data_IF_441051524259
#
_entry.id   IF_441051524259
#
_cell.length_a   1.000
_cell.length_b   1.000
_cell.length_c   1.000
_cell.angle_alpha   90.00
_cell.angle_beta   90.00
_cell.angle_gamma   90.00
#
_symmetry.space_group_name_H-M   'P 1'
#
loop_
_entity.id
_entity.type
_entity.pdbx_description
1 polymer ?
#
# COMPACT_ATOMS: atom_id res chain seq x y z
N UNK A 1 1.99 -9.55 -23.43
CA UNK A 1 1.35 -10.77 -22.85
C UNK A 1 0.07 -9.67 -21.44
N UNK A 2 -1.14 -11.56 -21.92
CA UNK A 2 -2.56 -10.75 -21.53
C UNK A 2 -2.36 -9.70 -20.44
N UNK A 3 -3.40 -8.38 -20.78
CA UNK A 3 -3.61 -7.47 -19.33
C UNK A 3 -4.40 -8.20 -18.24
N UNK A 4 -5.14 -9.09 -18.02
CA UNK A 4 -5.77 -10.16 -17.06
C UNK A 4 -4.42 -10.19 -16.38
N UNK A 5 -3.24 -10.93 -17.02
CA UNK A 5 -2.43 -11.58 -16.64
C UNK A 5 -1.55 -10.47 -15.85
N UNK A 6 -1.50 -9.12 -16.41
CA UNK A 6 -0.47 -8.31 -15.73
C UNK A 6 -1.22 -7.54 -14.21
N UNK A 7 -2.06 -7.76 -15.00
CA UNK A 7 -3.46 -7.06 -12.81
C UNK A 7 -3.03 -8.26 -12.09
N UNK A 8 -3.33 -9.72 -12.50
CA UNK A 8 -3.20 -10.60 -11.62
C UNK A 8 -1.63 -11.02 -10.93
N UNK A 9 -0.72 -10.46 -12.09
CA UNK A 9 0.86 -10.43 -11.08
C UNK A 9 1.00 -9.05 -10.39
N UNK A 10 0.24 -7.80 -10.74
CA UNK A 10 0.58 -6.66 -10.24
C UNK A 10 -0.15 -6.53 -8.21
N UNK A 11 -1.27 -7.76 -8.33
CA UNK A 11 -2.08 -7.88 -6.91
C UNK A 11 -1.36 -8.86 -6.16
N UNK A 12 -0.96 -10.08 -7.04
CA UNK A 12 -0.05 -11.39 -6.49
C UNK A 12 1.16 -10.59 -5.59
N UNK A 13 2.10 -9.51 -6.45
CA UNK A 13 3.11 -8.89 -5.84
C UNK A 13 3.02 -7.69 -4.70
N UNK A 14 1.83 -7.33 -4.80
CA UNK A 14 1.37 -6.40 -3.84
C UNK A 14 1.05 -7.04 -2.51
N UNK A 15 0.75 -8.20 -2.71
CA UNK A 15 -0.07 -8.94 -1.26
C UNK A 15 1.52 -9.68 -0.73
N UNK A 16 2.39 -9.79 -1.44
CA UNK A 16 3.70 -10.77 -1.03
C UNK A 16 4.54 -9.67 -0.66
N UNK A 17 4.36 -8.53 -1.25
CA UNK A 17 5.04 -7.05 -0.69
C UNK A 17 4.50 -6.60 0.23
N UNK A 18 3.45 -6.70 0.51
CA UNK A 18 2.42 -5.89 1.86
C UNK A 18 2.67 -6.79 2.93
N UNK A 19 2.79 -8.36 2.97
CA UNK A 19 2.97 -9.37 4.10
C UNK A 19 4.40 -9.16 4.34
N UNK A 20 5.40 -8.83 3.62
CA UNK A 20 6.83 -8.72 3.98
C UNK A 20 7.30 -7.51 4.77
N UNK A 21 6.42 -6.63 4.72
CA UNK A 21 6.75 -4.97 4.93
C UNK A 21 5.94 -4.68 6.08
N UNK A 22 4.73 -5.88 6.22
CA UNK A 22 3.87 -5.90 7.77
C UNK A 22 4.52 -5.60 8.76
N UNK A 23 5.68 -6.32 9.16
CA UNK A 23 6.29 -6.17 10.52
C UNK A 23 7.02 -4.78 10.77
N UNK A 24 7.35 -4.19 9.72
CA UNK A 24 8.51 -3.64 9.57
C UNK A 24 7.24 -2.31 9.44
N UNK A 25 6.47 -1.93 8.72
CA UNK A 25 5.20 -0.77 8.52
C UNK A 25 4.79 -1.01 10.47
N UNK A 26 4.32 -2.03 10.76
CA UNK A 26 3.75 -1.85 12.33
C UNK A 26 4.59 -1.24 13.34
N UNK A 27 5.98 -1.59 13.29
CA UNK A 27 7.10 -1.26 14.00
C UNK A 27 7.16 -0.13 14.22
N UNK A 28 7.14 0.82 12.69
CA UNK A 28 6.95 2.26 12.38
C UNK A 28 6.18 3.30 13.08
N UNK A 29 4.81 2.33 12.91
CA UNK A 29 3.68 3.16 13.23
C UNK A 29 3.91 2.88 15.09
N UNK A 30 3.75 2.38 15.22
CA UNK A 30 4.12 1.87 17.26
C UNK A 30 5.18 2.68 17.24
N UNK A 31 6.20 2.77 16.42
CA UNK A 31 7.62 4.14 17.06
C UNK A 31 7.07 5.42 16.93
N UNK A 32 6.45 5.63 15.84
CA UNK A 32 5.90 7.16 15.61
C UNK A 32 4.32 7.80 16.61
N UNK A 33 3.55 6.73 16.64
CA UNK A 33 2.63 6.98 17.09
C UNK A 33 1.83 5.93 18.47
N UNK A 34 2.80 5.17 19.18
CA UNK A 34 2.85 3.93 19.89
C UNK A 34 2.33 4.64 21.77
N UNK A 35 2.10 6.01 21.86
CA UNK A 35 1.56 6.03 23.39
C UNK A 35 -0.43 5.52 23.22
N UNK A 36 -0.65 4.75 22.62
CA UNK A 36 -2.15 4.57 22.86
C UNK A 36 -2.33 3.06 23.43
N UNK A 37 -2.43 2.72 24.92
CA UNK A 37 -2.74 1.47 25.27
C UNK A 37 -3.87 0.17 24.26
N UNK A 38 -3.29 -0.20 24.01
CA UNK A 38 -4.47 -1.53 23.25
C UNK A 38 -4.85 -2.23 24.65
N UNK A 39 -6.06 -2.00 25.28
CA UNK A 39 -7.10 -2.53 26.01
C UNK A 39 -6.51 -4.10 26.01
N UNK A 40 -6.88 -4.74 27.16
CA UNK A 40 -6.97 -5.84 28.09
C UNK A 40 -7.25 -7.01 26.79
N UNK A 41 -8.24 -7.03 25.88
CA UNK A 41 -8.93 -7.66 24.56
C UNK A 41 -8.52 -7.50 23.06
N UNK A 42 -7.73 -6.99 22.91
CA UNK A 42 -6.96 -7.32 21.31
C UNK A 42 -6.39 -8.03 20.75
N UNK A 43 -6.49 -8.58 19.70
CA UNK A 43 -5.59 -9.47 19.29
C UNK A 43 -4.03 -10.02 19.74
N UNK A 44 -3.34 -10.83 20.14
CA UNK A 44 -1.96 -11.05 20.46
C UNK A 44 -0.90 -10.03 19.41
N UNK A 45 -1.53 -9.18 18.40
CA UNK A 45 -0.56 -8.59 17.91
C UNK A 45 -1.36 -7.46 17.64
N UNK A 46 -1.99 -6.55 17.87
CA UNK A 46 -2.87 -5.18 17.09
C UNK A 46 -1.61 -4.93 15.86
N UNK A 47 -0.58 -4.22 16.33
CA UNK A 47 0.05 -3.94 15.21
C UNK A 47 0.49 -4.44 13.64
N UNK A 48 -0.39 -5.55 13.73
CA UNK A 48 -0.11 -6.18 12.43
C UNK A 48 -1.58 -5.59 11.71
N UNK A 49 -2.20 -5.53 11.88
CA UNK A 49 -3.52 -4.59 10.48
C UNK A 49 -2.93 -3.39 10.63
N UNK A 50 -2.94 -1.95 11.01
CA UNK A 50 -1.78 -0.85 10.95
C UNK A 50 -0.72 -1.27 9.85
N UNK A 51 0.16 -2.12 10.34
CA UNK A 51 1.32 -2.50 9.79
C UNK A 51 0.97 -3.20 7.97
N UNK A 52 -0.28 -3.82 7.98
CA UNK A 52 -0.22 -4.44 6.93
C UNK A 52 -1.62 -3.49 5.43
N UNK A 53 -2.70 -2.46 6.67
CA UNK A 53 -2.77 -1.62 6.06
C UNK A 53 -1.94 -0.67 4.97
N UNK A 54 -0.94 0.06 6.25
CA UNK A 54 0.05 0.99 5.48
C UNK A 54 1.03 0.15 4.28
N UNK A 55 1.31 -0.91 4.59
CA UNK A 55 2.28 -1.89 3.32
C UNK A 55 1.50 -1.51 2.51
N UNK A 56 0.13 -2.43 2.53
CA UNK A 56 -0.58 -2.39 1.70
C UNK A 56 -0.70 -1.08 0.67
N UNK A 57 -0.84 -0.33 1.36
CA UNK A 57 -1.57 1.30 0.74
C UNK A 57 -0.20 1.77 -0.08
N UNK A 58 0.92 1.03 0.68
CA UNK A 58 2.59 1.45 -0.59
C UNK A 58 2.35 0.11 -1.73
N UNK A 59 2.35 -1.06 -1.15
CA UNK A 59 2.68 -1.92 -1.94
C UNK A 59 1.66 -1.83 -3.40
N UNK A 60 0.30 -1.65 -3.31
CA UNK A 60 -0.62 -1.08 -4.21
C UNK A 60 -0.28 -0.11 -5.29
N UNK A 61 -0.05 1.23 -5.37
CA UNK A 61 0.64 1.62 -6.02
C UNK A 61 1.65 1.88 -6.50
N UNK A 62 2.99 1.15 -5.96
CA UNK A 62 3.86 0.76 -6.51
C UNK A 62 3.71 -0.44 -7.76
N UNK A 63 3.12 -1.18 -7.18
CA UNK A 63 2.88 -2.24 -8.73
C UNK A 63 1.97 -1.61 -9.81
N UNK A 64 0.97 -1.43 -9.13
CA UNK A 64 -0.05 -0.95 -10.01
C UNK A 64 0.20 0.12 -11.22
N UNK A 65 0.93 1.10 -10.98
CA UNK A 65 1.26 2.12 -11.46
C UNK A 65 2.82 1.64 -12.45
N UNK A 66 3.84 0.90 -11.81
CA UNK A 66 4.71 -0.12 -12.52
C UNK A 66 4.59 -1.11 -13.63
N UNK A 67 3.67 -1.51 -13.71
CA UNK A 67 2.85 -2.69 -14.47
C UNK A 67 1.91 -2.51 -15.36
N UNK A 68 1.31 -1.52 -14.86
CA UNK A 68 0.05 -0.85 -15.77
C UNK A 68 0.01 0.28 -16.19
N UNK A 69 -0.53 0.70 -17.26
CA UNK A 69 -0.56 1.75 -18.07
C UNK A 69 -0.92 2.83 -17.22
N UNK A 70 -0.48 4.21 -17.52
CA UNK A 70 -1.00 5.62 -16.55
C UNK A 70 -1.81 6.31 -16.93
N UNK A 71 -2.79 5.67 -17.54
CA UNK A 71 -4.66 5.91 -18.03
C UNK A 71 -5.37 5.08 -17.27
N UNK A 72 -5.03 3.98 -16.20
CA UNK A 72 -5.87 3.24 -15.65
C UNK A 72 -6.16 3.43 -14.08
N UNK A 73 -5.51 4.85 -13.29
CA UNK A 73 -5.83 5.39 -12.37
C UNK A 73 -7.21 4.81 -11.44
N UNK A 74 -8.52 4.67 -12.85
CA UNK A 74 -9.67 4.04 -12.16
C UNK A 74 -9.29 2.72 -11.09
N UNK A 75 -8.50 2.28 -11.77
CA UNK A 75 -8.31 0.50 -11.12
C UNK A 75 -7.32 0.79 -9.45
N UNK A 76 -6.62 1.86 -9.69
CA UNK A 76 -5.89 2.17 -8.49
C UNK A 76 -6.73 2.57 -7.25
N UNK A 77 -8.17 3.86 -7.65
CA UNK A 77 -8.75 4.10 -6.51
C UNK A 77 -9.84 2.74 -6.50
N UNK A 78 -10.27 2.55 -7.44
CA UNK A 78 -11.06 1.24 -6.75
C UNK A 78 -10.57 0.21 -5.61
N UNK A 79 -8.68 -0.06 -5.46
CA UNK A 79 -8.23 -1.17 -5.17
C UNK A 79 -8.44 -0.36 -3.94
N UNK A 80 -7.96 0.92 -3.52
CA UNK A 80 -7.04 1.81 -2.46
C UNK A 80 -8.43 1.84 -1.63
N UNK A 81 -9.65 2.32 -2.44
CA UNK A 81 -10.93 3.15 -1.17
C UNK A 81 -11.59 2.13 -0.32
N UNK A 82 -11.81 0.33 -0.75
CA UNK A 82 -11.63 -0.05 0.67
C UNK A 82 -11.11 0.06 1.65
N UNK A 83 -9.43 0.40 1.76
CA UNK A 83 -8.57 0.88 2.96
C UNK A 83 -8.69 1.91 3.21
N UNK A 84 -9.21 3.16 2.45
CA UNK A 84 -9.61 4.08 2.90
C UNK A 84 -10.72 4.49 3.69
N UNK A 85 -11.94 3.89 3.58
CA UNK A 85 -13.41 3.07 3.99
C UNK A 85 -12.77 2.61 5.09
N UNK A 86 -12.43 1.60 5.17
CA UNK A 86 -12.18 0.89 6.93
C UNK A 86 -10.87 2.09 7.62
N UNK A 87 -10.18 2.63 7.07
CA UNK A 87 -9.45 3.81 8.15
C UNK A 87 -10.68 4.58 8.98
N UNK A 88 -10.92 5.16 8.24
CA UNK A 88 -12.30 6.06 8.06
C UNK A 88 -13.00 5.93 8.93
N UNK A 89 -13.96 4.76 8.89
CA UNK A 89 -14.59 3.97 9.39
C UNK A 89 -14.19 3.55 10.76
N UNK A 90 -12.71 2.98 11.29
CA UNK A 90 -12.30 3.18 12.46
C UNK A 90 -11.74 4.13 13.23
N UNK A 91 -12.36 6.08 12.30
CA UNK A 91 -11.60 6.97 13.25
C UNK A 91 -10.09 6.72 13.62
N UNK A 92 -9.28 6.46 12.73
CA UNK A 92 -8.06 6.38 13.12
C UNK A 92 -7.25 7.54 11.97
N UNK A 93 -6.95 8.79 12.64
CA UNK A 93 -6.20 9.55 12.17
C UNK A 93 -4.80 9.54 11.83
N UNK A 94 -4.15 8.62 13.06
CA UNK A 94 -2.80 8.09 12.57
C UNK A 94 -2.39 7.26 11.51
N UNK A 95 -3.60 6.13 11.43
CA UNK A 95 -3.01 5.30 10.62
C UNK A 95 -3.61 5.93 9.01
N UNK A 96 -4.27 6.85 8.97
CA UNK A 96 -4.58 8.10 7.67
C UNK A 96 -3.95 8.96 7.28
N UNK A 97 -2.83 9.09 8.32
CA UNK A 97 -1.48 10.01 7.71
C UNK A 97 -0.19 9.34 7.19
N UNK A 98 0.13 8.14 8.40
CA UNK A 98 1.05 7.57 7.85
C UNK A 98 0.75 6.25 6.76
N UNK A 99 -0.55 6.26 6.23
CA UNK A 99 -1.15 5.75 4.81
C UNK A 99 -0.97 5.76 3.64
N UNK A 100 -1.68 7.78 3.95
CA UNK A 100 -1.41 8.74 2.72
C UNK A 100 0.09 9.13 2.68
N UNK A 101 0.91 9.06 3.60
CA UNK A 101 2.77 9.57 2.93
C UNK A 101 2.87 8.26 2.03
N UNK A 102 2.82 6.85 2.77
CA UNK A 102 3.10 5.70 2.36
C UNK A 102 2.50 5.65 0.73
N UNK A 103 1.17 5.93 0.52
CA UNK A 103 0.54 5.68 -0.71
C UNK A 103 1.45 6.88 -1.45
N UNK A 104 1.51 7.88 -1.17
CA UNK A 104 2.38 8.80 -2.22
C UNK A 104 3.67 8.31 -2.25
N UNK A 105 4.40 7.77 -1.81
CA UNK A 105 6.12 7.18 -1.61
C UNK A 105 5.73 6.16 -2.61
N UNK A 106 4.85 5.35 -2.68
CA UNK A 106 4.18 4.05 -3.41
C UNK A 106 3.77 4.21 -4.91
N UNK A 107 3.38 5.61 -5.11
CA UNK A 107 2.82 6.03 -5.93
C UNK A 107 4.25 6.56 -6.73
N UNK A 108 4.65 7.60 -5.96
CA UNK A 108 5.78 8.00 -6.73
C UNK A 108 6.81 7.27 -7.31
N UNK A 109 7.11 5.78 -6.16
CA UNK A 109 7.99 4.73 -6.99
C UNK A 109 7.71 4.09 -7.86
N UNK A 110 6.16 4.03 -8.14
CA UNK A 110 5.81 2.97 -9.04
C UNK A 110 5.63 3.76 -10.57
N UNK A 111 5.42 5.36 -10.39
CA UNK A 111 5.33 6.08 -11.26
C UNK A 111 7.14 6.32 -12.03
N UNK A 112 7.53 6.31 -11.29
CA UNK A 112 9.32 6.80 -11.65
C UNK A 112 9.77 5.40 -11.97
N UNK A 113 9.40 4.42 -11.83
CA UNK A 113 9.93 2.79 -12.67
C UNK A 113 8.91 2.36 -13.73
N UNK A 114 8.27 2.92 -14.16
CA UNK A 114 7.10 3.06 -15.24
C UNK A 114 7.69 4.09 -16.47
N UNK A 115 8.68 5.05 -15.54
CA UNK A 115 8.96 6.03 -16.84
C UNK A 115 10.83 4.98 -17.22
N UNK A 116 11.31 4.95 -16.31
CA UNK A 116 12.45 3.88 -16.43
C UNK A 116 12.32 3.24 -17.75
N UNK A 117 11.45 2.34 -17.34
CA UNK A 117 10.95 0.86 -18.40
C UNK A 117 10.80 1.63 -19.68
N UNK A 118 10.28 2.49 -19.75
CA UNK A 118 9.84 3.21 -21.05
C UNK A 118 11.12 4.01 -21.52
N UNK A 119 12.13 4.36 -20.98
CA UNK A 119 13.23 4.70 -21.74
C UNK A 119 14.16 3.72 -22.23
N UNK A 120 13.96 3.01 -21.58
CA UNK A 120 14.91 1.48 -22.06
C UNK A 120 14.33 0.90 -23.05
N UNK A 121 13.02 0.75 -23.45
CA UNK A 121 12.60 0.56 -24.95
C UNK A 121 12.32 1.27 -25.62
N UNK A 122 13.10 2.55 -25.77
CA UNK A 122 13.24 3.50 -27.03
C UNK A 122 14.78 3.40 -27.44
N UNK A 123 15.48 2.82 -26.56
CA UNK A 123 17.38 2.82 -27.04
C UNK A 123 17.46 1.44 -27.30
#
# INVERSE_FOLDING_TARGET
MPHFLRILIAFVLTIILAVILTPLCGSWYENFFGNVSVGFFGPSHPEYIPGFVIAYLFSFPLFFLSLLEQKRIFWLLVGILPMIALILWGRDGELLIMGAILLILGASLGLLAARLARIGEKN
#
